data_IF_435690551546
#
_entry.id   IF_435690551546
#
_cell.length_a   1.000
_cell.length_b   1.000
_cell.length_c   1.000
_cell.angle_alpha   90.00
_cell.angle_beta   90.00
_cell.angle_gamma   90.00
#
_symmetry.space_group_name_H-M   'P 1'
#
loop_
_entity.id
_entity.type
_entity.pdbx_description
1 polymer ?
#
# COMPACT_ATOMS: atom_id res chain seq x y z
N UNK A 1 16.54 -16.94 3.08
CA UNK A 1 15.88 -15.68 3.13
C UNK A 1 15.96 -14.43 2.77
N UNK A 2 15.62 -14.07 1.60
CA UNK A 2 15.53 -12.91 0.84
C UNK A 2 15.59 -11.86 1.82
N UNK A 3 16.24 -11.08 2.45
CA UNK A 3 15.62 -9.10 2.93
C UNK A 3 14.97 -8.69 1.70
N UNK A 4 14.18 -8.57 0.97
CA UNK A 4 13.82 -7.27 0.53
C UNK A 4 13.45 -6.65 1.71
N UNK A 5 14.23 -5.40 1.29
CA UNK A 5 14.11 -4.11 2.25
C UNK A 5 13.06 -3.45 1.36
N UNK A 6 12.73 -2.45 2.34
CA UNK A 6 12.00 -1.18 1.67
C UNK A 6 12.26 0.13 1.24
N UNK A 7 13.46 0.33 1.12
CA UNK A 7 14.28 0.76 0.74
C UNK A 7 14.35 1.15 -1.15
N UNK A 8 14.03 2.08 -1.14
CA UNK A 8 13.70 2.78 -3.03
C UNK A 8 12.74 2.47 -3.46
N UNK A 9 11.78 2.36 -2.44
CA UNK A 9 10.27 2.60 -3.25
C UNK A 9 10.09 4.07 -3.33
N UNK A 10 9.75 4.07 -5.10
CA UNK A 10 9.65 5.21 -6.00
C UNK A 10 7.72 5.51 -5.48
N UNK A 11 6.93 6.81 -5.69
CA UNK A 11 5.60 7.52 -5.27
C UNK A 11 5.12 6.30 -6.49
N UNK A 12 5.76 6.11 -7.61
CA UNK A 12 4.86 5.53 -8.49
C UNK A 12 4.22 3.80 -8.12
N UNK A 13 5.76 3.37 -7.41
CA UNK A 13 5.57 2.15 -6.90
C UNK A 13 4.10 1.90 -5.49
N UNK A 14 4.29 2.81 -4.60
CA UNK A 14 3.78 3.19 -3.59
C UNK A 14 2.22 3.38 -4.16
N UNK A 15 1.77 4.26 -5.10
CA UNK A 15 1.17 4.54 -5.48
C UNK A 15 -0.20 3.66 -6.28
N UNK A 16 0.47 2.74 -7.17
CA UNK A 16 0.32 1.91 -7.34
C UNK A 16 0.03 0.77 -6.64
N UNK A 17 0.73 0.38 -5.69
CA UNK A 17 0.16 -0.67 -4.50
C UNK A 17 -0.85 0.40 -4.01
N UNK A 18 -1.31 1.17 -3.73
CA UNK A 18 -2.39 1.66 -2.84
C UNK A 18 -3.59 1.76 -3.97
N UNK A 19 -3.27 1.52 -5.07
CA UNK A 19 -4.42 1.10 -6.36
C UNK A 19 -4.90 -0.42 -5.83
N UNK A 20 -3.92 -1.40 -6.53
CA UNK A 20 -4.11 -2.25 -5.95
C UNK A 20 -4.95 -2.88 -4.59
N UNK A 21 -4.81 -2.09 -3.57
CA UNK A 21 -5.25 -2.57 -2.32
C UNK A 21 -6.62 -1.66 -1.97
N UNK A 22 -7.32 -1.32 -3.36
CA UNK A 22 -8.42 -0.39 -3.26
C UNK A 22 -8.52 0.79 -2.58
N UNK A 23 -7.41 1.38 -2.14
CA UNK A 23 -7.48 2.55 -1.31
C UNK A 23 -7.92 3.57 -2.46
N UNK A 24 -8.76 4.62 -2.60
CA UNK A 24 -8.91 6.02 -3.11
C UNK A 24 -8.45 7.22 -2.53
N UNK A 25 -8.12 7.74 -3.39
CA UNK A 25 -7.49 8.95 -3.69
C UNK A 25 -8.16 10.00 -3.24
N UNK A 26 -7.98 11.02 -2.21
CA UNK A 26 -9.31 12.23 -1.71
C UNK A 26 -8.73 13.40 -2.05
N UNK A 27 -6.69 13.72 -2.08
CA UNK A 27 -6.49 14.98 -2.25
C UNK A 27 -4.98 15.36 -2.13
N UNK A 28 -4.53 16.09 -2.76
CA UNK A 28 -3.18 16.70 -2.81
C UNK A 28 -2.82 17.94 -1.84
N UNK A 29 -2.44 18.50 -1.23
CA UNK A 29 -2.07 19.64 -0.47
C UNK A 29 -0.97 19.81 0.17
N UNK A 30 0.00 20.88 -0.18
CA UNK A 30 0.92 21.40 0.09
C UNK A 30 2.14 19.90 0.05
N UNK A 31 2.25 19.63 -1.04
CA UNK A 31 3.39 18.34 -1.56
C UNK A 31 2.69 16.95 -0.64
N UNK A 32 1.40 17.08 0.11
CA UNK A 32 1.15 15.53 0.65
C UNK A 32 -0.06 15.14 0.26
N UNK A 33 -0.10 13.64 -0.26
CA UNK A 33 -1.12 13.27 -0.68
C UNK A 33 -2.18 12.69 0.59
N UNK A 34 -2.90 12.38 0.21
CA UNK A 34 -3.74 11.85 1.13
C UNK A 34 -4.59 10.56 0.08
N UNK A 35 -4.54 9.47 1.08
CA UNK A 35 -5.52 8.30 0.48
C UNK A 35 -5.93 7.84 1.51
N UNK A 36 -7.57 7.09 1.23
CA UNK A 36 -8.26 6.73 2.39
C UNK A 36 -8.65 5.13 1.58
N UNK A 37 -9.74 4.04 2.51
CA UNK A 37 -10.54 3.10 2.30
C UNK A 37 -11.16 2.97 3.23
N UNK A 38 -12.30 2.21 2.67
CA UNK A 38 -13.49 1.83 3.83
C UNK A 38 -13.89 1.51 5.14
N UNK A 39 -12.76 0.74 5.19
CA UNK A 39 -12.38 0.08 6.23
C UNK A 39 -11.69 0.93 7.31
N UNK A 40 -11.01 2.11 6.46
CA UNK A 40 -9.88 2.98 7.35
C UNK A 40 -10.11 3.79 8.36
N UNK A 41 -9.93 4.08 9.45
CA UNK A 41 -10.35 4.99 10.83
C UNK A 41 -9.34 5.94 10.20
N UNK A 42 -8.70 6.25 9.83
CA UNK A 42 -7.41 6.96 9.52
C UNK A 42 -6.94 6.89 8.11
N UNK A 43 -6.68 8.14 7.45
CA UNK A 43 -6.22 8.20 5.90
C UNK A 43 -4.77 7.74 5.81
N UNK A 44 -4.22 7.58 4.80
CA UNK A 44 -3.36 6.86 4.74
C UNK A 44 -2.18 8.76 3.60
N UNK A 45 -1.37 8.84 4.63
CA UNK A 45 -0.71 9.92 4.04
C UNK A 45 0.68 10.13 3.47
N UNK A 46 1.64 10.36 2.63
CA UNK A 46 2.59 10.43 2.40
C UNK A 46 2.93 11.31 1.64
N UNK A 47 4.50 12.46 1.60
CA UNK A 47 5.31 13.19 0.79
C UNK A 47 5.16 12.92 -0.49
N UNK A 48 4.90 13.61 -1.54
CA UNK A 48 4.90 13.66 -2.87
C UNK A 48 6.36 14.19 -3.60
N UNK A 49 7.01 14.89 -3.11
CA UNK A 49 8.40 15.68 -3.31
C UNK A 49 9.41 14.73 -2.43
N UNK A 50 9.17 13.94 -1.61
CA UNK A 50 10.46 12.97 -1.13
C UNK A 50 10.39 11.84 -2.26
N UNK A 51 11.36 11.66 -2.79
CA UNK A 51 11.57 10.07 -3.76
C UNK A 51 13.02 9.57 -3.58
N UNK A 52 13.23 8.25 -2.82
CA UNK A 52 12.15 7.46 -2.51
C UNK A 52 11.65 7.50 -1.34
N UNK A 53 10.17 7.25 -1.08
CA UNK A 53 9.59 7.55 0.02
C UNK A 53 10.47 6.70 1.11
N UNK A 54 10.63 7.58 2.12
CA UNK A 54 11.15 6.87 3.23
C UNK A 54 10.58 5.95 4.02
N UNK A 55 11.19 4.49 3.93
CA UNK A 55 10.97 3.30 4.54
C UNK A 55 10.15 3.24 5.82
N UNK A 56 10.20 4.49 6.88
CA UNK A 56 9.03 4.60 7.73
C UNK A 56 8.10 5.07 7.72
N UNK A 57 7.87 5.72 6.92
CA UNK A 57 6.65 6.08 6.37
C UNK A 57 5.93 5.31 5.43
N UNK A 58 6.93 4.22 4.95
CA UNK A 58 5.62 2.77 4.07
C UNK A 58 5.56 2.11 5.18
N UNK A 59 6.33 2.06 6.26
CA UNK A 59 5.86 1.00 7.31
C UNK A 59 4.56 1.17 8.48
N UNK A 60 4.74 2.80 8.22
CA UNK A 60 3.61 3.37 9.16
C UNK A 60 2.28 3.04 8.66
N UNK A 61 2.42 2.90 7.17
CA UNK A 61 1.06 3.03 6.31
C UNK A 61 0.17 1.68 6.03
N UNK A 62 1.62 0.75 6.07
CA UNK A 62 1.25 -0.54 6.06
C UNK A 62 0.67 -1.06 7.36
N UNK A 63 1.13 -0.41 8.50
CA UNK A 63 0.34 -0.96 10.36
C UNK A 63 -0.78 0.05 10.00
N UNK A 64 -1.25 0.65 9.53
CA UNK A 64 -2.88 1.54 8.99
C UNK A 64 -3.45 0.65 8.77
N UNK A 65 -2.57 -0.22 7.55
CA UNK A 65 -3.81 -0.89 6.55
C UNK A 65 -3.68 -2.55 7.36
N UNK A 66 -2.60 -2.88 8.49
CA UNK A 66 -3.05 -4.08 9.03
C UNK A 66 -1.82 -5.20 7.96
N UNK A 67 -1.23 -4.57 7.27
CA UNK A 67 -0.62 -5.23 6.31
C UNK A 67 1.09 -5.39 6.74
N UNK A 68 1.64 -6.29 6.44
CA UNK A 68 3.03 -7.22 6.56
C UNK A 68 3.84 -6.25 5.38
N UNK A 69 4.95 -6.33 5.80
CA UNK A 69 5.92 -5.84 4.88
C UNK A 69 5.88 -6.92 3.34
N UNK A 70 5.88 -8.30 4.08
CA UNK A 70 5.70 -9.42 2.97
C UNK A 70 4.11 -9.20 1.91
N UNK A 71 3.64 -8.65 2.33
CA UNK A 71 2.23 -8.53 1.97
C UNK A 71 2.39 -7.31 0.83
N UNK A 72 2.92 -6.21 1.24
CA UNK A 72 3.22 -5.26 0.18
C UNK A 72 3.93 -6.05 -0.67
N UNK A 73 5.29 -6.86 -0.73
CA UNK A 73 5.56 -7.46 -2.24
C UNK A 73 4.65 -8.63 -2.86
N UNK A 74 4.39 -8.97 -1.76
CA UNK A 74 3.45 -10.24 -2.50
C UNK A 74 2.26 -9.38 -3.84
N UNK A 75 1.71 -8.65 -2.81
CA UNK A 75 0.90 -7.53 -3.87
C UNK A 75 1.41 -7.28 -4.82
N UNK A 76 1.71 -6.54 -4.53
CA UNK A 76 3.08 -5.93 -6.04
C UNK A 76 3.27 -6.75 -7.17
N UNK A 77 4.02 -8.12 -6.54
CA UNK A 77 4.31 -9.07 -7.31
C UNK A 77 3.57 -10.10 -8.04
N UNK A 78 2.12 -9.28 -7.67
CA UNK A 78 0.63 -10.29 -8.02
C UNK A 78 0.51 -11.41 -6.97
N UNK A 79 1.19 -12.37 -6.63
CA UNK A 79 0.84 -13.29 -5.46
C UNK A 79 -0.37 -13.10 -4.32
N UNK A 80 -0.69 -11.86 -4.03
CA UNK A 80 -1.76 -11.84 -3.44
C UNK A 80 -2.55 -10.34 -4.04
N UNK A 81 -4.31 -10.67 -3.81
CA UNK A 81 -5.01 -9.27 -4.27
C UNK A 81 -5.74 -8.91 -3.01
N UNK A 82 -6.09 -8.21 -3.40
CA UNK A 82 -7.07 -7.14 -2.13
C UNK A 82 -8.45 -7.38 -2.86
N UNK A 83 -9.53 -8.48 -2.06
CA UNK A 83 -10.87 -8.24 -2.42
C UNK A 83 -12.10 -7.47 -1.58
N UNK A 84 -12.80 -6.59 -2.07
CA UNK A 84 -13.38 -5.90 -0.53
C UNK A 84 -14.63 -7.23 -1.03
N UNK A 85 -15.20 -7.12 0.94
CA UNK A 85 -16.10 -8.10 1.16
C UNK A 85 -17.03 -6.90 2.07
N UNK A 86 -18.43 -6.42 1.28
CA UNK A 86 -18.82 -5.57 2.54
C UNK A 86 -17.92 -4.03 2.39
N UNK A 87 -17.75 -3.74 3.82
CA UNK A 87 -17.05 -3.14 4.38
C UNK A 87 -15.90 -3.34 4.87
N UNK A 88 -15.35 -4.47 4.98
CA UNK A 88 -14.06 -4.39 4.61
C UNK A 88 -13.49 -5.28 3.93
N UNK A 89 -12.00 -5.59 3.55
CA UNK A 89 -11.00 -5.47 2.93
C UNK A 89 -9.81 -7.16 2.97
N UNK A 90 -10.10 -8.17 2.17
CA UNK A 90 -9.57 -9.41 2.73
C UNK A 90 -8.08 -9.38 1.64
N UNK A 91 -7.19 -10.14 2.01
CA UNK A 91 -5.86 -10.76 1.29
C UNK A 91 -6.64 -11.98 0.73
N UNK A 92 -6.42 -12.04 -0.55
CA UNK A 92 -6.66 -13.63 -1.27
C UNK A 92 -5.00 -13.66 -1.80
N UNK A 93 -4.76 -15.22 -1.67
CA UNK A 93 -3.57 -15.57 -2.18
C UNK A 93 -4.26 -15.84 -3.46
N UNK A 94 -3.29 -15.22 -5.01
CA UNK A 94 -3.49 -15.29 -6.11
C UNK A 94 -2.71 -16.66 -6.35
N UNK A 95 -3.17 -17.97 -6.68
CA UNK A 95 -2.33 -18.82 -7.10
C UNK A 95 -2.27 -18.89 -8.43
N UNK A 96 -0.97 -18.23 -9.25
CA UNK A 96 -0.64 -18.14 -10.01
C UNK A 96 -0.62 -20.10 -10.75
N UNK A 97 -1.62 -20.25 -11.39
CA UNK A 97 -1.59 -21.39 -12.27
C UNK A 97 -0.85 -21.61 -13.17
N UNK A 98 0.63 -21.76 -13.11
CA UNK A 98 1.43 -21.99 -13.75
C UNK A 98 1.03 -23.34 -14.72
#
# INVERSE_FOLDING_TARGET
>A
MSTQHLRNISIEVFKGFLDLVLCSYISTKGGHEKWTRADLRRPIIFQTHINPIPEFIIKNNLRILAYSKKDFFDIIEGKKEVKRKEDTFILREVSKKK
#
